data_IF_705242671311
#
_entry.id   IF_705242671311
#
_cell.length_a   1.000
_cell.length_b   1.000
_cell.length_c   1.000
_cell.angle_alpha   90.00
_cell.angle_beta   90.00
_cell.angle_gamma   90.00
#
_symmetry.space_group_name_H-M   'P 1'
#
loop_
_entity.id
_entity.type
_entity.pdbx_description
1 polymer ?
#
# COMPACT_ATOMS: atom_id res chain seq x y z
N UNK A 1 13.50 -1.49 -11.48
CA UNK A 1 12.08 -2.00 -11.01
C UNK A 1 12.26 -3.26 -10.36
N UNK A 2 11.51 -3.51 -9.06
CA UNK A 2 11.62 -4.74 -8.85
C UNK A 2 9.99 -5.87 -8.91
N UNK A 3 10.58 -6.88 -9.14
CA UNK A 3 9.67 -7.87 -9.93
C UNK A 3 9.35 -9.11 -8.98
N UNK A 4 8.12 -8.98 -8.29
CA UNK A 4 7.64 -9.84 -7.61
C UNK A 4 6.47 -10.98 -8.53
N UNK A 5 7.05 -12.08 -8.65
CA UNK A 5 5.99 -13.38 -9.50
C UNK A 5 4.96 -13.67 -9.00
N UNK A 6 5.27 -14.02 -7.59
CA UNK A 6 4.46 -15.07 -6.68
C UNK A 6 4.02 -13.84 -5.49
N UNK A 7 3.37 -14.75 -4.50
CA UNK A 7 2.84 -13.78 -3.48
C UNK A 7 3.60 -13.29 -2.63
N UNK A 8 3.20 -12.16 -2.00
CA UNK A 8 4.20 -10.92 -0.99
C UNK A 8 3.39 -11.57 0.21
N UNK A 9 4.14 -11.55 0.60
CA UNK A 9 3.77 -11.49 2.31
C UNK A 9 4.15 -10.39 3.67
N UNK A 10 3.64 -9.71 3.78
CA UNK A 10 4.76 -8.78 4.64
C UNK A 10 3.34 -8.68 6.10
N UNK A 11 2.58 -9.38 5.80
CA UNK A 11 1.90 -9.58 7.31
C UNK A 11 2.42 -9.52 8.42
N UNK A 12 2.13 -8.23 9.30
CA UNK A 12 2.37 -7.94 10.66
C UNK A 12 4.13 -7.59 10.72
N UNK A 13 4.68 -7.63 9.53
CA UNK A 13 5.98 -6.89 9.33
C UNK A 13 6.07 -5.70 10.42
N UNK A 14 6.99 -5.36 10.47
CA UNK A 14 7.69 -3.72 11.20
C UNK A 14 8.84 -3.29 10.60
N UNK A 15 8.93 -2.49 9.24
CA UNK A 15 9.61 -1.81 8.83
C UNK A 15 10.25 -0.69 9.54
N UNK A 16 11.51 -0.49 10.25
CA UNK A 16 11.75 0.42 11.15
C UNK A 16 12.49 1.45 10.56
N UNK A 17 12.40 1.87 9.14
CA UNK A 17 12.61 2.78 8.12
C UNK A 17 11.90 2.45 6.90
N UNK A 18 12.31 3.37 6.21
CA UNK A 18 11.87 3.77 4.46
C UNK A 18 11.84 2.52 3.92
N UNK A 19 10.56 1.59 3.19
CA UNK A 19 10.63 0.91 2.81
C UNK A 19 10.12 1.50 1.00
N UNK A 20 11.00 1.01 0.59
CA UNK A 20 11.09 1.43 -1.08
C UNK A 20 10.65 0.51 -2.48
N UNK A 21 9.46 0.67 -2.77
CA UNK A 21 8.64 -0.13 -3.64
C UNK A 21 8.07 0.24 -4.34
N UNK A 22 9.15 1.68 -5.04
CA UNK A 22 8.76 2.60 -6.31
C UNK A 22 9.13 1.93 -7.46
N UNK A 23 8.14 1.98 -8.83
CA UNK A 23 7.78 1.11 -9.76
C UNK A 23 7.85 -0.25 -9.60
N UNK A 24 8.11 -0.82 -8.21
CA UNK A 24 7.63 -2.30 -8.58
C UNK A 24 6.77 -2.75 -9.33
N UNK A 25 7.05 -3.67 -9.56
CA UNK A 25 5.23 -4.60 -10.50
C UNK A 25 5.08 -6.20 -9.39
N UNK A 26 3.92 -6.43 -8.91
CA UNK A 26 3.75 -7.51 -8.41
C UNK A 26 2.36 -7.93 -9.20
N UNK A 27 3.18 -9.05 -9.62
CA UNK A 27 2.06 -10.13 -10.56
C UNK A 27 1.03 -11.17 -9.56
N UNK A 28 1.25 -11.21 -8.66
CA UNK A 28 0.25 -11.59 -7.80
C UNK A 28 0.04 -11.32 -6.64
N UNK A 29 -0.69 -11.67 -5.72
CA UNK A 29 -1.28 -11.28 -4.14
C UNK A 29 -0.61 -10.87 -3.54
N UNK A 30 -0.82 -9.51 -2.78
CA UNK A 30 0.21 -8.49 -2.11
C UNK A 30 -0.45 -8.87 -0.49
N UNK A 31 0.17 -9.35 0.25
CA UNK A 31 -0.27 -8.96 1.59
C UNK A 31 0.41 -8.00 2.38
N UNK A 32 0.04 -7.33 3.20
CA UNK A 32 0.00 -6.01 4.14
C UNK A 32 -0.49 -6.15 5.39
N UNK A 33 -1.32 -6.67 5.57
CA UNK A 33 -2.16 -6.78 6.79
C UNK A 33 -1.37 -6.34 8.39
N UNK A 34 -1.76 -5.82 8.74
CA UNK A 34 -1.21 -4.95 10.38
C UNK A 34 0.32 -4.88 9.64
N UNK A 35 0.65 -4.96 8.77
CA UNK A 35 1.99 -4.20 8.68
C UNK A 35 2.71 -2.33 8.77
N UNK A 36 3.56 -2.27 9.56
CA UNK A 36 4.09 -1.37 10.16
C UNK A 36 5.02 -0.61 9.47
N UNK A 37 5.03 0.57 8.98
CA UNK A 37 5.73 1.75 7.87
C UNK A 37 6.25 2.24 8.59
N UNK A 38 7.62 2.62 9.39
CA UNK A 38 7.56 4.30 9.55
C UNK A 38 7.76 5.01 8.41
N UNK A 39 7.85 4.69 7.29
CA UNK A 39 7.56 5.01 5.66
C UNK A 39 8.01 4.34 4.49
N UNK A 40 6.71 4.95 3.41
CA UNK A 40 6.64 3.85 2.55
C UNK A 40 6.23 4.21 1.25
N UNK A 41 7.01 3.77 -0.05
CA UNK A 41 7.27 4.69 -1.16
C UNK A 41 6.48 3.03 -2.32
N UNK A 42 5.44 3.38 -2.55
CA UNK A 42 4.63 2.65 -3.91
C UNK A 42 4.27 3.31 -4.90
N UNK A 43 5.31 4.82 -5.11
CA UNK A 43 5.04 5.74 -6.67
C UNK A 43 5.45 5.25 -7.58
N UNK A 44 4.08 4.40 -8.13
CA UNK A 44 4.39 4.11 -9.73
C UNK A 44 4.39 2.68 -9.83
N UNK A 45 3.84 2.54 -8.54
CA UNK A 45 3.57 0.47 -8.58
C UNK A 45 2.73 -0.15 -8.84
N UNK A 46 2.56 -1.25 -8.98
CA UNK A 46 1.88 -1.87 -10.15
C UNK A 46 1.14 -2.93 -9.47
N UNK A 47 0.17 -3.05 -9.04
CA UNK A 47 0.07 -4.34 -8.08
C UNK A 47 -1.55 -5.19 -9.13
N UNK A 48 -0.58 -6.56 -9.55
CA UNK A 48 -1.64 -7.20 -10.76
C UNK A 48 -2.95 -7.84 -10.31
N UNK A 49 -2.57 -8.05 -9.01
CA UNK A 49 -3.80 -8.91 -8.11
C UNK A 49 -4.32 -8.25 -7.02
N UNK A 50 -4.76 -9.17 -6.45
CA UNK A 50 -5.97 -8.41 -4.95
C UNK A 50 -4.17 -8.05 -4.39
N UNK A 51 -5.01 -7.13 -3.38
CA UNK A 51 -3.65 -6.62 -2.16
C UNK A 51 -4.73 -6.04 -1.12
N UNK A 52 -4.03 -5.93 -0.21
CA UNK A 52 -4.44 -6.24 1.15
C UNK A 52 -3.52 -5.54 2.36
N UNK A 53 -4.14 -4.26 2.75
CA UNK A 53 -3.72 -3.25 4.05
C UNK A 53 -4.56 -3.42 5.31
N UNK A 54 -4.97 -4.17 5.10
CA UNK A 54 -6.24 -4.12 6.26
C UNK A 54 -5.02 -3.80 7.55
N UNK A 55 -5.69 -2.86 8.83
CA UNK A 55 -5.25 -2.38 9.49
C UNK A 55 -3.60 -2.12 9.46
N UNK A 56 -3.07 -1.90 8.31
CA UNK A 56 -1.85 -1.12 8.03
C UNK A 56 -1.65 0.01 8.91
N UNK A 57 -0.44 0.36 9.41
CA UNK A 57 0.02 1.78 9.97
C UNK A 57 1.01 2.55 9.41
N UNK A 58 0.99 3.17 9.11
CA UNK A 58 1.74 4.23 8.44
C UNK A 58 2.31 5.52 9.20
N UNK A 59 3.31 5.11 9.75
CA UNK A 59 3.82 6.24 11.23
C UNK A 59 4.11 7.97 10.37
N UNK A 60 4.83 7.47 9.54
CA UNK A 60 5.34 8.91 8.08
C UNK A 60 4.78 8.84 6.76
N UNK A 61 5.26 9.64 6.02
CA UNK A 61 4.45 9.47 4.79
C UNK A 61 4.78 8.31 4.44
N UNK A 62 2.70 7.88 3.35
CA UNK A 62 2.94 7.03 2.83
C UNK A 62 2.60 7.37 1.61
N UNK A 63 3.62 6.97 0.51
CA UNK A 63 3.74 7.90 -0.84
C UNK A 63 2.98 6.47 -2.26
N UNK A 64 1.59 6.43 -2.63
CA UNK A 64 1.38 5.75 -3.65
C UNK A 64 0.74 6.40 -4.83
N UNK A 65 1.48 7.82 -4.97
CA UNK A 65 0.92 8.24 -6.48
C UNK A 65 1.88 7.50 -7.46
N UNK A 66 0.57 7.65 -8.32
CA UNK A 66 0.51 6.84 -10.01
C UNK A 66 0.76 5.19 -9.78
N UNK A 67 0.02 4.69 -8.31
CA UNK A 67 0.28 2.76 -8.36
C UNK A 67 -1.00 2.66 -9.07
N UNK A 68 -0.75 1.81 -9.95
CA UNK A 68 -2.03 0.99 -10.18
C UNK A 68 -2.69 -0.24 -9.32
N UNK A 69 -3.89 -0.33 -9.56
CA UNK A 69 -4.42 -1.41 -8.61
C UNK A 69 -5.26 -1.46 -9.63
N UNK A 70 -4.33 -3.26 -10.02
CA UNK A 70 -5.73 -3.91 -11.31
C UNK A 70 -6.67 -4.50 -10.59
N UNK A 71 -6.67 -5.21 -9.58
CA UNK A 71 -7.51 -5.82 -8.94
C UNK A 71 -8.61 -5.48 -7.50
N UNK A 72 -8.58 -6.14 -6.83
CA UNK A 72 -9.52 -5.10 -5.50
C UNK A 72 -8.11 -4.95 -5.06
N UNK A 73 -8.49 -3.59 -3.85
CA UNK A 73 -7.43 -3.47 -3.04
C UNK A 73 -8.24 -3.06 -1.54
N UNK A 74 -7.84 -3.14 -0.57
CA UNK A 74 -8.48 -2.91 1.00
C UNK A 74 -7.18 -2.18 1.84
N UNK A 75 -7.91 -1.00 2.54
CA UNK A 75 -7.02 -0.80 2.93
C UNK A 75 -8.21 -0.65 4.08
N UNK A 76 -8.94 -1.55 4.82
CA UNK A 76 -9.86 -1.55 5.86
C UNK A 76 -9.30 -1.55 7.12
N UNK A 77 -9.57 -0.26 8.12
CA UNK A 77 -8.83 -0.14 9.48
C UNK A 77 -7.25 0.09 9.45
N UNK A 78 -6.73 0.25 8.16
CA UNK A 78 -5.74 1.02 8.16
C UNK A 78 -5.41 2.68 8.59
N UNK A 79 -3.81 2.95 9.09
CA UNK A 79 -3.91 3.89 9.82
C UNK A 79 -2.94 4.94 9.33
N UNK A 80 -2.90 5.59 8.74
CA UNK A 80 -2.04 6.72 8.05
C UNK A 80 -1.85 7.99 9.40
N UNK A 81 -0.77 7.95 10.26
CA UNK A 81 -0.26 9.17 10.70
C UNK A 81 0.34 9.83 10.18
N UNK A 82 1.43 10.05 9.12
CA UNK A 82 1.12 10.56 8.25
C UNK A 82 0.77 10.64 7.09
N UNK A 83 1.46 12.16 6.37
CA UNK A 83 0.52 12.39 5.19
C UNK A 83 0.31 11.03 3.86
N UNK A 84 -0.95 10.93 3.54
CA UNK A 84 -0.77 9.74 2.39
C UNK A 84 -1.03 10.46 1.26
N UNK A 85 -0.64 10.25 0.17
CA UNK A 85 -0.58 10.54 -1.19
C UNK A 85 -0.81 9.38 -2.46
N UNK A 86 -2.13 10.02 -3.22
CA UNK A 86 -2.63 9.13 -3.97
C UNK A 86 -2.85 9.54 -5.50
N UNK A 87 -1.98 10.99 -5.59
CA UNK A 87 -2.01 12.00 -6.52
C UNK A 87 -1.84 10.51 -8.18
N UNK A 88 -2.79 10.91 -8.91
CA UNK A 88 -3.08 10.03 -10.29
C UNK A 88 -2.88 8.32 -9.97
N UNK A 89 -3.00 8.00 -8.81
CA UNK A 89 -3.19 6.32 -8.47
C UNK A 89 -4.97 6.13 -9.08
N UNK A 90 -4.39 4.76 -9.50
CA UNK A 90 -5.78 4.12 -11.00
C UNK A 90 -6.41 2.88 -10.12
N UNK A 91 -7.08 3.16 -9.14
CA UNK A 91 -8.26 1.86 -9.07
C UNK A 91 -9.39 1.08 -10.06
N UNK A 92 -8.65 -0.21 -10.58
CA UNK A 92 -9.40 -0.63 -11.53
C UNK A 92 -11.18 -1.11 -11.08
N UNK A 93 -10.90 -2.12 -10.26
CA UNK A 93 -11.91 -2.59 -9.30
C UNK A 93 -12.18 -1.49 -8.13
N UNK A 94 -13.17 -2.59 -7.17
CA UNK A 94 -13.46 -1.64 -6.18
C UNK A 94 -11.58 -1.62 -5.39
N UNK A 95 -11.44 -0.58 -4.24
CA UNK A 95 -10.99 0.41 -3.18
C UNK A 95 -11.60 0.40 -1.84
N UNK A 96 -11.50 -0.66 -1.14
CA UNK A 96 -11.92 0.03 -0.30
C UNK A 96 -11.45 0.78 1.04
N UNK A 97 -11.54 1.60 2.05
CA UNK A 97 -11.14 2.31 3.05
C UNK A 97 -12.27 2.45 4.27
N UNK A 98 -13.14 1.11 4.58
CA UNK A 98 -13.81 0.85 5.43
C UNK A 98 -13.22 1.46 7.19
N UNK A 99 -13.15 2.48 7.99
CA UNK A 99 -12.65 2.55 8.60
C UNK A 99 -11.19 2.90 9.17
N UNK A 100 -10.68 3.07 7.81
CA UNK A 100 -9.25 3.78 7.75
C UNK A 100 -9.41 5.22 8.34
N UNK A 101 -8.09 5.83 9.02
CA UNK A 101 -8.23 6.93 9.50
C UNK A 101 -6.96 7.77 8.66
N UNK A 102 -7.13 9.07 8.43
CA UNK A 102 -6.37 9.78 8.03
C UNK A 102 -5.93 11.25 8.82
N UNK A 103 -4.66 11.11 9.79
CA UNK A 103 -4.87 12.23 10.57
C UNK A 103 -3.93 13.56 9.48
N UNK A 104 -3.52 13.46 8.55
CA UNK A 104 -3.09 14.32 7.76
C UNK A 104 -3.22 14.23 6.12
N UNK A 105 -2.76 15.00 5.28
CA UNK A 105 -3.17 15.17 4.06
C UNK A 105 -3.63 14.10 3.36
N UNK A 106 -4.44 13.48 2.37
CA UNK A 106 -4.60 12.58 1.36
C UNK A 106 -5.26 12.81 0.41
#
# INVERSE_FOLDING_TARGET
MAKFEKVVAFDRAKFQDNAWFSEAEFESIVTLEGTKFEGVKFVGAKFQDESWFDGAEFQCEAFFDRAEFQRQVSFGGAEFQGSAWFDDTKFQHRATFGGAKFHERT
#
